data_IF_071244213909
#
_entry.id   IF_071244213909
#
_cell.length_a   1.000
_cell.length_b   1.000
_cell.length_c   1.000
_cell.angle_alpha   90.00
_cell.angle_beta   90.00
_cell.angle_gamma   90.00
#
_symmetry.space_group_name_H-M   'P 1'
#
loop_
_entity.id
_entity.type
_entity.pdbx_description
1 polymer ?
#
# COMPACT_ATOMS: atom_id res chain seq x y z
N UNK A 1 -1.96 12.87 -24.11
CA UNK A 1 -1.32 11.66 -23.52
C UNK A 1 -1.39 11.55 -22.02
N UNK A 2 -2.11 11.08 -21.30
CA UNK A 2 -2.66 10.95 -19.91
C UNK A 2 -1.18 10.66 -19.28
N UNK A 3 -0.05 11.95 -18.22
CA UNK A 3 0.86 11.31 -17.97
C UNK A 3 0.68 9.92 -16.60
N UNK A 4 1.41 8.64 -17.10
CA UNK A 4 1.62 7.47 -16.81
C UNK A 4 1.95 7.87 -15.56
N UNK A 5 1.27 7.55 -14.13
CA UNK A 5 1.38 7.18 -12.87
C UNK A 5 2.81 6.47 -12.47
N UNK A 6 4.01 7.53 -12.15
CA UNK A 6 5.53 7.24 -12.14
C UNK A 6 5.95 7.18 -11.03
N UNK A 7 7.28 7.01 -11.23
CA UNK A 7 8.18 6.43 -9.89
C UNK A 7 8.57 8.16 -9.41
N UNK A 8 9.09 9.05 -10.42
CA UNK A 8 9.22 10.16 -10.09
C UNK A 8 8.36 11.26 -9.04
N UNK A 9 6.28 10.75 -9.78
CA UNK A 9 5.51 11.50 -9.02
C UNK A 9 5.69 11.19 -7.90
N UNK A 10 5.84 10.21 -7.65
CA UNK A 10 5.81 9.53 -5.72
C UNK A 10 6.88 9.74 -5.02
N UNK A 11 8.32 10.02 -6.14
CA UNK A 11 9.46 10.19 -5.30
C UNK A 11 9.52 11.88 -4.98
N UNK A 12 8.72 12.79 -5.60
CA UNK A 12 8.08 14.45 -5.20
C UNK A 12 7.59 14.49 -4.29
N UNK A 13 6.25 13.29 -3.76
CA UNK A 13 5.13 13.04 -3.31
C UNK A 13 6.00 12.91 -1.72
N UNK A 14 6.78 11.82 -1.59
CA UNK A 14 7.62 11.73 -0.36
C UNK A 14 8.56 12.39 -0.23
N UNK A 15 8.82 13.60 -1.02
CA UNK A 15 9.63 14.72 -0.27
C UNK A 15 8.75 15.48 0.19
N UNK A 16 7.64 15.98 -0.53
CA UNK A 16 6.78 17.21 -0.19
C UNK A 16 6.24 16.57 1.25
N UNK A 17 5.88 15.10 1.77
CA UNK A 17 5.71 14.76 3.16
C UNK A 17 7.15 14.43 4.01
N UNK A 18 8.17 15.01 3.39
CA UNK A 18 9.07 14.69 4.62
C UNK A 18 9.95 13.19 4.46
N UNK A 19 9.40 12.25 3.34
CA UNK A 19 10.17 10.91 3.29
C UNK A 19 11.01 11.36 2.43
N UNK A 20 12.34 10.05 2.37
CA UNK A 20 13.44 10.18 1.28
C UNK A 20 12.68 10.08 0.17
N UNK A 21 12.93 10.18 -1.27
CA UNK A 21 12.82 10.18 -2.25
C UNK A 21 13.07 8.89 -3.16
N UNK A 22 13.27 7.95 -2.44
CA UNK A 22 13.54 6.34 -2.56
C UNK A 22 12.15 5.87 -2.93
N UNK A 23 11.47 5.03 -3.79
CA UNK A 23 10.72 4.51 -4.43
C UNK A 23 10.51 3.30 -4.48
N UNK A 24 11.37 2.23 -4.16
CA UNK A 24 11.99 1.27 -4.43
C UNK A 24 11.18 0.30 -3.48
N UNK A 25 10.68 0.99 -1.97
CA UNK A 25 10.02 0.68 -1.13
C UNK A 25 8.36 0.72 -1.27
N UNK A 26 7.87 1.14 -2.12
CA UNK A 26 6.22 1.48 -2.28
C UNK A 26 5.37 0.58 -3.23
N UNK A 27 4.71 -0.08 -2.97
CA UNK A 27 3.51 -0.46 -3.81
C UNK A 27 2.34 0.41 -4.04
N UNK A 28 1.69 -0.37 -5.15
CA UNK A 28 0.29 -0.23 -5.38
C UNK A 28 -0.69 -0.78 -4.60
N UNK A 29 -1.97 -0.81 -4.02
CA UNK A 29 -3.12 -0.90 -3.64
C UNK A 29 -4.00 -1.08 -3.49
N UNK A 30 -5.29 -1.66 -3.76
CA UNK A 30 -6.89 -1.25 -3.80
C UNK A 30 -7.22 -1.53 -2.16
N UNK A 31 -7.52 -0.70 -1.49
CA UNK A 31 -7.99 -0.68 -0.41
C UNK A 31 -9.24 -1.11 0.02
N UNK A 32 -9.72 -2.21 1.18
CA UNK A 32 -11.07 -2.56 1.13
C UNK A 32 -11.56 -1.35 1.95
N UNK A 33 -13.11 -1.85 1.84
CA UNK A 33 -13.93 -0.70 3.30
C UNK A 33 -13.09 -0.90 4.02
N UNK A 34 -12.83 -2.23 4.79
CA UNK A 34 -12.14 -2.12 5.83
C UNK A 34 -10.99 -1.20 6.91
N UNK A 35 -10.19 -0.35 6.10
CA UNK A 35 -8.86 -0.25 6.75
C UNK A 35 -9.26 1.07 7.88
N UNK A 36 -10.43 1.49 8.25
CA UNK A 36 -10.63 1.81 9.15
C UNK A 36 -10.51 0.95 10.93
N UNK A 37 -11.22 -0.36 10.23
CA UNK A 37 -11.12 -0.99 11.78
C UNK A 37 -9.91 -1.32 12.02
N UNK A 38 -8.73 -1.11 11.10
CA UNK A 38 -6.67 -1.28 11.50
C UNK A 38 -6.45 0.01 11.75
N UNK A 39 -6.43 0.83 10.80
CA UNK A 39 -5.91 2.10 10.93
C UNK A 39 -7.23 3.10 11.44
N UNK A 40 -6.82 3.65 12.89
CA UNK A 40 -7.75 4.59 13.59
C UNK A 40 -7.63 6.19 13.15
N UNK A 41 -8.86 6.62 12.51
CA UNK A 41 -9.30 7.84 11.96
C UNK A 41 -9.04 7.93 10.04
N UNK A 42 -8.63 6.77 9.64
CA UNK A 42 -8.88 6.38 8.57
C UNK A 42 -10.58 6.48 7.91
N UNK A 43 -10.54 7.57 7.37
CA UNK A 43 -12.49 7.48 6.77
C UNK A 43 -12.06 6.46 6.13
N UNK A 44 -13.74 5.54 6.10
CA UNK A 44 -13.97 4.45 5.70
C UNK A 44 -13.59 5.00 4.23
N UNK A 45 -12.75 4.34 3.36
CA UNK A 45 -12.37 4.38 2.25
C UNK A 45 -12.32 3.31 1.34
N UNK A 46 -13.60 2.71 0.64
CA UNK A 46 -13.82 1.20 -0.14
C UNK A 46 -13.73 1.84 -1.44
N UNK A 47 -12.54 0.77 -2.33
CA UNK A 47 -12.14 0.71 -3.55
C UNK A 47 -11.03 2.33 -4.08
N UNK A 48 -10.98 2.47 -2.65
CA UNK A 48 -9.79 4.09 -3.34
C UNK A 48 -8.20 3.18 -3.62
N UNK A 49 -7.62 3.75 -4.72
CA UNK A 49 -6.43 3.25 -4.88
C UNK A 49 -5.16 4.29 -3.88
N UNK A 50 -4.11 3.47 -3.31
CA UNK A 50 -3.22 4.06 -2.78
C UNK A 50 -1.75 3.58 -3.29
N UNK A 51 -0.92 4.32 -3.04
CA UNK A 51 0.63 3.96 -2.94
C UNK A 51 1.19 3.84 -1.41
N UNK A 52 1.35 2.87 -0.86
CA UNK A 52 1.75 2.94 0.48
C UNK A 52 3.15 2.70 0.55
N UNK A 53 4.12 3.47 1.05
CA UNK A 53 5.32 3.60 1.08
C UNK A 53 5.86 2.83 2.74
N UNK A 54 7.11 2.16 2.07
CA UNK A 54 7.22 1.07 3.38
C UNK A 54 8.16 1.63 4.36
N UNK A 55 8.10 2.54 5.17
CA UNK A 55 9.07 3.05 5.97
C UNK A 55 9.53 2.32 7.17
N UNK A 56 10.87 2.61 7.88
CA UNK A 56 11.77 1.78 8.57
C UNK A 56 10.59 1.83 9.67
N UNK A 57 9.77 2.95 10.55
CA UNK A 57 8.68 3.07 11.62
C UNK A 57 7.80 2.90 11.33
N UNK A 58 7.28 2.72 9.97
CA UNK A 58 5.79 2.88 9.70
C UNK A 58 5.46 2.43 8.22
N UNK A 59 3.98 2.53 7.99
CA UNK A 59 3.17 2.77 6.43
C UNK A 59 2.66 4.06 6.21
N UNK A 60 3.58 4.86 5.37
CA UNK A 60 3.18 6.24 4.85
C UNK A 60 1.71 5.40 3.62
N UNK A 61 0.73 5.92 3.83
CA UNK A 61 -0.26 5.63 2.61
C UNK A 61 -0.39 6.98 2.14
N UNK A 62 -0.90 6.97 0.52
CA UNK A 62 -0.75 8.15 -0.19
C UNK A 62 -2.06 8.05 -0.92
N UNK A 63 -2.68 8.88 -0.78
CA UNK A 63 -4.11 8.52 -0.95
C UNK A 63 -4.14 9.06 -2.99
N UNK A 64 -4.78 8.37 -3.35
CA UNK A 64 -4.96 8.92 -4.92
C UNK A 64 -6.54 8.67 -5.09
N UNK A 65 -6.36 9.85 -6.52
CA UNK A 65 -8.03 9.54 -6.83
C UNK A 65 -8.42 8.33 -7.80
N UNK A 66 -9.37 8.23 -8.58
CA UNK A 66 -9.57 7.23 -9.42
C UNK A 66 -8.95 7.24 -10.40
N UNK A 67 -8.42 8.44 -10.92
CA UNK A 67 -7.24 8.65 -12.18
C UNK A 67 -5.83 8.65 -11.79
N UNK A 68 -5.79 8.17 -10.23
CA UNK A 68 -3.62 8.09 -10.08
C UNK A 68 -3.26 9.36 -10.17
N UNK A 69 -4.22 10.33 -9.48
CA UNK A 69 -3.67 11.13 -9.15
C UNK A 69 -3.52 11.66 -7.21
N UNK A 70 -2.62 12.41 -6.86
CA UNK A 70 -2.55 12.17 -5.31
C UNK A 70 -3.68 13.41 -5.13
N UNK A 71 -4.38 13.06 -3.99
CA UNK A 71 -5.59 13.51 -3.46
C UNK A 71 -5.25 14.25 -2.01
N UNK A 72 -3.72 14.20 -1.60
CA UNK A 72 -3.35 14.86 -0.12
C UNK A 72 -4.31 14.47 0.97
N UNK A 73 -5.08 12.62 0.62
CA UNK A 73 -5.28 12.19 1.89
C UNK A 73 -4.32 11.05 2.10
N UNK A 74 -3.19 11.44 2.90
CA UNK A 74 -1.93 10.99 3.31
C UNK A 74 -2.26 10.73 4.75
N UNK A 75 -1.64 9.52 5.29
CA UNK A 75 -1.71 9.32 6.30
C UNK A 75 -0.63 8.31 6.51
N UNK A 76 0.48 8.56 7.77
CA UNK A 76 1.26 7.38 8.40
C UNK A 76 0.46 7.27 9.48
N UNK A 77 1.40 5.67 9.69
CA UNK A 77 0.79 4.71 10.56
C UNK A 77 1.96 3.92 11.29
N UNK A 78 2.60 3.87 12.57
CA UNK A 78 3.27 3.11 13.26
C UNK A 78 3.47 2.12 12.86
N UNK A 79 4.69 1.30 12.83
CA UNK A 79 4.65 -0.26 13.20
C UNK A 79 4.12 -0.62 15.01
N UNK A 80 3.69 1.08 15.63
CA UNK A 80 3.31 0.30 17.01
C UNK A 80 2.02 0.33 17.03
N UNK A 81 1.09 0.98 16.08
CA UNK A 81 -0.39 1.05 15.55
C UNK A 81 -0.60 -1.10 14.73
N UNK A 82 0.35 -1.29 14.04
CA UNK A 82 -0.13 -2.64 13.36
C UNK A 82 0.49 -3.84 13.95
N UNK A 83 -0.40 -4.60 14.01
CA UNK A 83 -0.22 -5.80 14.87
C UNK A 83 1.01 -6.52 13.82
N UNK A 84 0.36 -7.00 12.56
CA UNK A 84 1.09 -7.83 11.84
C UNK A 84 0.72 -7.14 10.05
N UNK A 85 1.75 -7.59 9.54
CA UNK A 85 1.59 -6.85 8.20
C UNK A 85 1.67 -8.46 7.36
N UNK A 86 0.98 -8.65 6.47
CA UNK A 86 1.84 -10.05 5.66
C UNK A 86 1.04 -10.24 4.33
N UNK A 87 1.51 -10.77 3.26
CA UNK A 87 1.41 -10.74 1.59
C UNK A 87 0.77 -12.20 1.74
N UNK A 88 -0.27 -12.32 0.57
CA UNK A 88 -0.53 -13.83 0.82
C UNK A 88 -0.95 -14.02 -1.10
N UNK A 89 -0.49 -15.12 -1.45
CA UNK A 89 -0.70 -15.25 -3.10
C UNK A 89 -2.00 -15.74 -2.81
N UNK A 90 -3.10 -14.74 -3.20
CA UNK A 90 -4.67 -15.25 -3.66
C UNK A 90 -4.63 -15.40 -5.00
N UNK A 91 -5.16 -16.39 -5.22
CA UNK A 91 -5.86 -16.27 -6.64
C UNK A 91 -6.92 -16.24 -7.35
N UNK A 92 -7.86 -15.41 -5.91
CA UNK A 92 -8.91 -15.34 -6.17
C UNK A 92 -9.17 -13.75 -5.16
N UNK A 93 -9.73 -12.95 -5.35
CA UNK A 93 -9.94 -11.44 -4.60
C UNK A 93 -11.40 -11.02 -4.79
N UNK A 94 -11.84 -11.08 -3.59
CA UNK A 94 -13.77 -10.38 -3.50
C UNK A 94 -14.35 -11.32 -4.91
N UNK A 95 -14.18 -12.74 -4.96
CA UNK A 95 -14.60 -13.55 -5.71
C UNK A 95 -14.18 -13.18 -7.16
N UNK A 96 -13.59 -12.68 -7.17
CA UNK A 96 -12.60 -12.73 -9.02
C UNK A 96 -11.24 -13.44 -8.94
N UNK A 97 -10.94 -14.28 -10.10
CA UNK A 97 -9.90 -14.30 -10.46
C UNK A 97 -8.58 -13.22 -10.44
N UNK A 98 -7.67 -13.32 -9.97
CA UNK A 98 -6.66 -12.25 -10.11
C UNK A 98 -5.63 -12.67 -10.39
N UNK A 99 -4.57 -12.56 -11.39
CA UNK A 99 -3.27 -12.64 -11.59
C UNK A 99 -1.94 -11.44 -11.93
N UNK A 100 -2.20 -10.51 -11.08
CA UNK A 100 -1.95 -8.63 -11.25
C UNK A 100 -1.98 -8.64 -9.68
N UNK A 101 -2.03 -9.32 -8.99
CA UNK A 101 -2.15 -9.11 -7.60
C UNK A 101 -1.97 -9.89 -6.24
N UNK A 102 -1.43 -9.52 -5.10
CA UNK A 102 -1.24 -10.34 -3.89
C UNK A 102 -2.44 -9.98 -2.70
N UNK A 103 -2.44 -10.53 -1.91
CA UNK A 103 -3.27 -9.71 -0.76
C UNK A 103 -2.52 -9.63 0.30
N UNK A 104 -2.51 -8.02 0.98
CA UNK A 104 -1.60 -7.41 1.54
C UNK A 104 -2.87 -7.25 2.59
N UNK A 105 -2.50 -8.45 4.04
CA UNK A 105 -3.11 -8.36 5.41
C UNK A 105 -2.26 -7.12 6.44
N UNK A 106 -3.18 -6.14 6.83
CA UNK A 106 -3.25 -5.84 8.04
C UNK A 106 -3.89 -6.12 9.36
N UNK A 107 -2.97 -6.52 10.57
CA UNK A 107 -3.79 -6.61 11.61
C UNK A 107 -3.75 -5.36 12.42
N UNK A 108 -4.58 -5.00 13.15
CA UNK A 108 -4.93 -4.48 14.55
C UNK A 108 -4.38 -4.63 15.39
N UNK A 109 -3.77 -3.91 16.44
CA UNK A 109 -3.16 -4.69 17.88
C UNK A 109 -4.47 -5.37 18.58
N UNK A 110 -5.81 -4.73 18.59
CA UNK A 110 -7.17 -5.06 18.81
C UNK A 110 -7.51 -6.52 18.14
N UNK A 111 -7.07 -6.89 17.20
CA UNK A 111 -7.35 -8.42 16.33
C UNK A 111 -8.70 -7.88 15.18
N UNK A 112 -8.76 -7.11 14.77
CA UNK A 112 -9.43 -7.21 13.75
C UNK A 112 -8.52 -6.25 12.62
N UNK A 113 -9.15 -7.56 11.38
CA UNK A 113 -7.92 -7.55 10.28
C UNK A 113 -8.51 -6.98 8.88
N UNK A 114 -7.66 -6.58 8.18
CA UNK A 114 -7.70 -5.54 6.50
C UNK A 114 -6.96 -6.34 5.63
N UNK A 115 -7.94 -6.83 4.37
CA UNK A 115 -7.33 -7.47 3.82
C UNK A 115 -7.93 -6.67 2.25
N UNK A 116 -6.64 -5.63 1.57
CA UNK A 116 -6.36 -4.88 0.47
C UNK A 116 -5.56 -5.89 -0.70
N UNK A 117 -6.08 -5.73 -1.86
CA UNK A 117 -5.37 -5.63 -3.16
C UNK A 117 -3.81 -4.99 -2.77
N UNK A 118 -2.67 -5.90 -3.54
CA UNK A 118 -1.58 -5.71 -3.53
C UNK A 118 -1.19 -5.74 -4.81
N UNK A 119 -0.86 -5.06 -6.02
CA UNK A 119 -0.51 -5.10 -7.26
C UNK A 119 0.80 -5.61 -7.52
N UNK A 120 1.14 -6.38 -7.71
CA UNK A 120 2.27 -6.97 -8.38
C UNK A 120 2.39 -6.82 -10.05
N UNK A 121 1.47 -6.20 -10.76
CA UNK A 121 1.62 -5.61 -11.51
C UNK A 121 0.80 -4.71 -12.47
N UNK A 122 1.11 -3.79 -13.16
CA UNK A 122 0.23 -3.03 -14.02
C UNK A 122 0.38 -2.25 -15.15
N UNK A 123 -0.23 -2.38 -15.83
CA UNK A 123 -0.14 -1.42 -17.25
C UNK A 123 0.09 -0.12 -17.37
N UNK A 124 -0.41 0.59 -16.62
CA UNK A 124 -0.32 1.85 -16.13
C UNK A 124 0.96 2.79 -15.39
N UNK A 125 1.80 1.54 -14.73
CA UNK A 125 2.25 1.81 -14.00
C UNK A 125 3.64 0.75 -13.75
N UNK A 126 4.72 0.79 -14.35
CA UNK A 126 5.78 -0.06 -14.45
C UNK A 126 6.60 -0.65 -13.19
N UNK A 127 7.21 0.50 -12.66
CA UNK A 127 7.33 0.71 -11.12
C UNK A 127 6.86 -0.38 -10.36
N UNK A 128 5.53 -0.85 -9.97
CA UNK A 128 4.73 -2.03 -9.20
C UNK A 128 5.24 -3.20 -9.48
N UNK A 129 5.60 -3.28 -10.76
CA UNK A 129 6.63 -4.89 -11.02
C UNK A 129 7.64 -4.69 -10.62
N UNK A 130 8.18 -3.86 -10.97
CA UNK A 130 10.26 -3.67 -10.14
C UNK A 130 9.89 -3.75 -9.09
N UNK A 131 9.22 -3.35 -7.99
CA UNK A 131 9.17 -3.14 -6.41
C UNK A 131 8.89 -4.31 -5.73
N UNK A 132 8.05 -5.16 -6.45
CA UNK A 132 7.36 -6.55 -5.56
C UNK A 132 8.17 -6.81 -4.95
N UNK A 133 9.10 -7.34 -5.36
CA UNK A 133 10.09 -8.67 -4.71
C UNK A 133 11.06 -7.64 -3.62
N UNK A 134 11.39 -6.18 -3.33
CA UNK A 134 11.55 -5.71 -2.72
C UNK A 134 10.17 -5.19 -1.33
N UNK A 135 9.78 -4.86 -1.85
CA UNK A 135 8.52 -4.77 -0.89
C UNK A 135 7.88 -6.01 0.04
N UNK A 136 7.95 -7.07 -1.02
CA UNK A 136 7.56 -8.54 0.15
C UNK A 136 8.48 -8.75 0.97
N UNK A 137 9.94 -8.97 0.22
CA UNK A 137 11.26 -8.77 1.51
C UNK A 137 11.40 -7.64 2.65
N UNK A 138 10.45 -6.36 2.55
CA UNK A 138 10.16 -5.99 3.54
C UNK A 138 9.01 -6.12 4.49
N UNK A 139 8.03 -6.25 4.05
CA UNK A 139 6.57 -6.98 4.81
C UNK A 139 7.38 -8.20 5.38
N UNK A 140 7.95 -9.28 5.04
CA UNK A 140 8.85 -10.41 5.64
C UNK A 140 9.61 -9.43 7.01
N UNK A 141 10.09 -8.93 6.78
CA UNK A 141 10.90 -8.22 7.94
C UNK A 141 10.35 -7.48 9.12
N UNK A 142 9.67 -7.23 8.88
CA UNK A 142 8.58 -6.27 9.73
C UNK A 142 8.08 -7.34 10.80
N UNK A 143 7.96 -8.61 10.69
CA UNK A 143 7.25 -9.46 11.21
C UNK A 143 8.92 -10.27 12.21
N UNK A 144 9.76 -10.06 11.54
CA UNK A 144 11.03 -10.99 12.34
C UNK A 144 11.31 -9.74 13.40
N UNK A 145 11.17 -8.97 13.15
CA UNK A 145 11.50 -7.41 14.23
C UNK A 145 10.92 -7.02 15.47
N UNK A 146 9.41 -7.82 15.23
CA UNK A 146 8.79 -7.86 16.50
C UNK A 146 9.13 -9.13 17.67
#
# INVERSE_FOLDING_TARGET
>A
MASAFNAADIAAKKQELGYPADTTNVAYIEANHKLEDVIGAFNAFTGKNFVISFEENGLLFMGLTPLNQFNGTDKFVTLSEIGTIAHTDEAVFNGRFVTDSETLVLDSLHGDHTKNRLYTTSTLADWVAENVANVNAIIDGYNEAK
#
